data_IF_241211153154
#
_entry.id   IF_241211153154
#
_cell.length_a   1.000
_cell.length_b   1.000
_cell.length_c   1.000
_cell.angle_alpha   90.00
_cell.angle_beta   90.00
_cell.angle_gamma   90.00
#
_symmetry.space_group_name_H-M   'P 1'
#
loop_
_entity.id
_entity.type
_entity.pdbx_description
1 polymer ?
#
# COMPACT_ATOMS: atom_id res chain seq x y z
N UNK A 1 18.28 -33.87 30.61
CA UNK A 1 18.62 -32.26 30.89
C UNK A 1 19.23 -31.74 29.60
N UNK A 2 19.00 -29.93 29.39
CA UNK A 2 20.09 -29.61 28.65
C UNK A 2 20.32 -29.44 27.35
N UNK A 3 20.42 -28.19 27.18
CA UNK A 3 21.01 -27.68 25.38
C UNK A 3 22.37 -27.75 25.46
N UNK A 4 22.75 -28.38 24.57
CA UNK A 4 24.35 -27.93 23.97
C UNK A 4 24.45 -27.28 22.59
N UNK A 5 25.47 -26.32 23.32
CA UNK A 5 26.34 -25.31 22.14
C UNK A 5 27.43 -25.84 21.10
N UNK A 6 27.81 -25.81 19.91
CA UNK A 6 28.48 -26.36 19.72
C UNK A 6 29.17 -25.45 18.61
N UNK A 7 29.42 -24.17 19.57
CA UNK A 7 30.45 -23.01 18.57
C UNK A 7 31.90 -23.72 19.15
N UNK A 8 32.59 -24.68 19.50
CA UNK A 8 33.56 -25.04 19.22
C UNK A 8 33.50 -26.40 17.84
N UNK A 9 32.87 -27.11 17.27
CA UNK A 9 33.46 -27.85 16.07
C UNK A 9 33.22 -27.44 14.70
N UNK A 10 33.37 -25.48 14.27
CA UNK A 10 33.71 -24.41 13.54
C UNK A 10 35.62 -25.09 13.02
N UNK A 11 35.91 -26.06 13.32
CA UNK A 11 37.12 -25.93 14.07
C UNK A 11 37.53 -27.26 12.99
N UNK A 12 36.73 -28.49 12.66
CA UNK A 12 37.16 -29.46 12.08
C UNK A 12 36.64 -29.84 11.02
N UNK A 13 36.13 -29.29 9.98
CA UNK A 13 35.59 -29.37 8.70
C UNK A 13 36.34 -29.16 7.81
N UNK A 14 37.39 -30.01 6.99
CA UNK A 14 38.08 -29.35 5.54
C UNK A 14 37.05 -29.93 4.51
N UNK A 15 36.33 -29.10 3.92
CA UNK A 15 35.13 -29.91 3.09
C UNK A 15 33.56 -29.27 3.04
N UNK A 16 33.36 -29.13 4.35
CA UNK A 16 32.07 -28.09 4.37
C UNK A 16 31.98 -27.21 3.65
N UNK A 17 32.67 -26.41 3.34
CA UNK A 17 32.92 -24.99 2.88
C UNK A 17 32.23 -25.66 1.08
N UNK A 18 31.84 -26.23 0.73
CA UNK A 18 30.85 -26.49 -0.47
C UNK A 18 29.61 -26.19 0.11
N UNK A 19 29.00 -26.91 1.52
CA UNK A 19 27.65 -26.78 1.91
C UNK A 19 27.16 -25.90 2.15
N UNK A 20 28.03 -24.86 2.88
CA UNK A 20 28.39 -23.45 3.40
C UNK A 20 27.90 -22.56 2.08
N UNK A 21 29.27 -22.94 0.94
CA UNK A 21 28.64 -21.85 -0.08
C UNK A 21 27.34 -22.10 -0.71
N UNK A 22 26.94 -23.63 -0.48
CA UNK A 22 25.43 -23.80 -0.94
C UNK A 22 24.27 -23.19 -0.45
N UNK A 23 24.59 -22.72 1.14
CA UNK A 23 23.56 -22.53 2.05
C UNK A 23 23.62 -20.93 1.85
N UNK A 24 24.78 -19.97 1.18
CA UNK A 24 25.06 -18.97 0.77
C UNK A 24 24.11 -18.61 -0.19
N UNK A 25 24.46 -19.50 -1.43
CA UNK A 25 23.54 -19.15 -2.41
C UNK A 25 21.87 -19.91 -2.42
N UNK A 26 21.55 -20.33 -1.23
CA UNK A 26 20.35 -20.16 -1.19
C UNK A 26 19.40 -18.71 -0.59
N UNK A 27 19.87 -18.17 0.07
CA UNK A 27 19.47 -17.00 0.90
C UNK A 27 19.16 -15.41 0.19
N UNK A 28 20.00 -15.77 -1.09
CA UNK A 28 20.08 -14.54 -2.08
C UNK A 28 19.57 -15.00 -3.34
N UNK A 29 18.49 -15.80 -3.50
CA UNK A 29 17.93 -15.91 -5.44
C UNK A 29 17.73 -14.53 -5.92
N UNK A 30 18.48 -13.57 -6.08
CA UNK A 30 18.10 -12.48 -6.39
C UNK A 30 16.69 -11.93 -7.15
N UNK A 31 16.23 -11.65 -6.61
CA UNK A 31 14.52 -12.04 -7.01
C UNK A 31 14.45 -11.47 -8.39
N UNK A 32 14.12 -12.58 -9.15
CA UNK A 32 14.06 -12.49 -10.73
C UNK A 32 12.82 -12.09 -10.98
N UNK A 33 12.34 -10.93 -11.50
CA UNK A 33 13.84 -10.54 -12.21
C UNK A 33 14.25 -9.00 -11.34
N UNK A 34 15.57 -8.84 -11.37
CA UNK A 34 15.93 -8.05 -11.18
C UNK A 34 15.49 -6.60 -11.35
N UNK A 35 15.24 -5.96 -10.06
CA UNK A 35 15.18 -4.18 -10.13
C UNK A 35 15.22 -3.27 -9.40
N UNK A 36 14.99 -2.31 -9.86
CA UNK A 36 15.07 -0.75 -9.19
C UNK A 36 14.07 -0.16 -8.91
N UNK A 37 14.26 0.83 -7.86
CA UNK A 37 13.11 1.36 -7.18
C UNK A 37 13.91 2.81 -6.76
N UNK A 38 13.43 4.24 -7.80
CA UNK A 38 14.29 5.41 -7.72
C UNK A 38 12.75 5.99 -7.07
N UNK A 39 13.58 6.69 -6.10
CA UNK A 39 12.34 7.87 -5.41
C UNK A 39 12.76 9.85 -6.81
N UNK A 40 11.64 9.62 -7.41
CA UNK A 40 11.89 10.84 -8.25
C UNK A 40 11.85 12.22 -7.80
N UNK A 41 10.91 11.96 -6.89
CA UNK A 41 10.98 13.58 -5.84
C UNK A 41 9.82 13.34 -4.71
N UNK A 42 9.53 14.11 -3.87
CA UNK A 42 8.60 13.80 -2.34
C UNK A 42 7.60 12.66 -2.82
N UNK A 43 6.65 12.87 -3.45
CA UNK A 43 5.54 12.22 -4.48
C UNK A 43 5.50 11.35 -5.02
N UNK A 44 7.02 11.03 -5.63
CA UNK A 44 7.18 10.31 -7.06
C UNK A 44 8.18 9.39 -7.08
N UNK A 45 7.70 8.10 -7.70
CA UNK A 45 8.81 7.19 -7.57
C UNK A 45 9.05 6.37 -8.49
N UNK A 46 9.68 5.64 -9.18
CA UNK A 46 9.90 4.68 -9.87
C UNK A 46 10.38 3.21 -9.89
N UNK A 47 9.73 2.41 -10.91
CA UNK A 47 10.46 0.94 -10.87
C UNK A 47 10.33 0.38 -11.85
N UNK A 48 11.80 -0.40 -12.08
CA UNK A 48 12.48 -0.40 -13.25
C UNK A 48 12.92 -2.05 -13.03
N UNK A 49 11.86 -2.91 -14.06
CA UNK A 49 12.68 -4.13 -13.88
C UNK A 49 12.99 -4.72 -15.12
N UNK A 50 13.45 -5.78 -15.19
CA UNK A 50 14.58 -6.24 -16.18
C UNK A 50 13.63 -7.00 -16.57
N UNK A 51 12.51 -7.55 -17.96
CA UNK A 51 11.48 -8.69 -18.40
C UNK A 51 12.21 -8.49 -19.33
N UNK A 52 13.45 -8.65 -20.28
CA UNK A 52 14.08 -9.15 -21.24
C UNK A 52 13.29 -10.25 -21.75
N UNK A 53 12.54 -10.24 -22.81
CA UNK A 53 12.01 -11.67 -23.79
C UNK A 53 10.65 -11.60 -23.39
N UNK A 54 9.99 -10.94 -22.56
CA UNK A 54 8.90 -10.53 -22.36
C UNK A 54 8.12 -9.85 -23.54
N UNK A 55 7.08 -10.19 -24.06
CA UNK A 55 6.37 -9.14 -24.87
C UNK A 55 4.98 -7.87 -23.49
N UNK A 56 4.47 -7.30 -24.41
CA UNK A 56 3.97 -6.34 -23.45
C UNK A 56 2.44 -6.94 -22.91
N UNK A 57 1.77 -7.76 -23.76
CA UNK A 57 0.42 -8.60 -23.55
C UNK A 57 0.70 -10.42 -23.15
N UNK A 58 2.05 -10.39 -22.49
CA UNK A 58 2.67 -11.27 -21.93
C UNK A 58 3.21 -10.76 -19.96
N UNK A 59 3.05 -9.95 -19.73
CA UNK A 59 3.07 -9.12 -18.68
C UNK A 59 1.66 -8.66 -18.42
N UNK A 60 0.99 -8.83 -16.95
CA UNK A 60 0.48 -8.10 -16.19
C UNK A 60 0.34 -7.55 -14.71
N UNK A 61 0.35 -6.37 -15.23
CA UNK A 61 0.53 -5.16 -13.50
C UNK A 61 -0.99 -5.01 -12.91
N UNK A 62 -1.06 -5.43 -11.27
CA UNK A 62 -2.52 -5.38 -11.19
C UNK A 62 -2.11 -4.56 -9.73
N UNK A 63 -2.58 -3.56 -9.62
CA UNK A 63 -2.73 -3.12 -7.63
C UNK A 63 -3.81 -3.23 -6.90
N UNK A 64 -3.37 -4.30 -6.08
CA UNK A 64 -4.48 -4.00 -5.07
C UNK A 64 -4.47 -3.30 -3.38
N UNK A 65 -4.63 -2.41 -3.34
CA UNK A 65 -4.22 -1.45 -2.15
C UNK A 65 -3.17 -1.24 -2.11
N UNK A 66 -2.15 -1.21 -1.30
CA UNK A 66 -0.90 -1.17 -1.22
C UNK A 66 0.06 -2.59 -1.64
N UNK A 67 -0.61 -2.89 -2.74
CA UNK A 67 0.21 -4.11 -2.98
C UNK A 67 0.34 -4.12 -4.43
N UNK A 68 1.31 -3.65 -5.35
CA UNK A 68 1.33 -3.96 -6.67
C UNK A 68 2.25 -5.66 -7.08
N UNK A 69 1.59 -6.41 -8.06
CA UNK A 69 2.00 -7.44 -8.04
C UNK A 69 1.98 -7.30 -10.09
N UNK A 70 3.35 -7.65 -10.37
CA UNK A 70 3.57 -7.85 -11.59
C UNK A 70 3.75 -9.36 -11.88
N UNK A 71 3.28 -9.82 -12.97
CA UNK A 71 3.49 -11.09 -13.62
C UNK A 71 4.01 -11.31 -15.04
N UNK A 72 4.41 -12.00 -15.27
CA UNK A 72 5.09 -12.06 -16.64
C UNK A 72 4.66 -13.51 -17.07
N UNK A 73 4.18 -13.91 -17.85
CA UNK A 73 3.67 -15.50 -18.45
C UNK A 73 3.82 -15.44 -20.19
N UNK A 74 5.03 -16.17 -20.40
CA UNK A 74 4.80 -16.90 -21.78
C UNK A 74 3.89 -17.42 -22.45
N UNK A 75 3.19 -16.77 -23.93
CA UNK A 75 2.18 -17.82 -24.41
C UNK A 75 3.29 -18.75 -24.70
N UNK A 76 2.17 -20.02 -24.88
CA UNK A 76 2.55 -21.46 -24.88
C UNK A 76 2.80 -21.59 -26.70
N UNK A 77 4.41 -21.65 -27.04
CA UNK A 77 4.75 -21.92 -28.58
C UNK A 77 4.23 -23.15 -29.24
N UNK A 78 3.20 -22.59 -29.87
CA UNK A 78 2.59 -23.93 -30.45
C UNK A 78 4.02 -24.46 -31.73
N UNK A 79 4.24 -26.00 -31.52
CA UNK A 79 5.26 -26.71 -32.68
C UNK A 79 6.10 -27.26 -31.55
N UNK A 80 6.52 -28.41 -31.88
CA UNK A 80 7.99 -29.70 -31.41
C UNK A 80 8.90 -28.38 -31.68
N UNK A 81 9.68 -28.05 -31.17
CA UNK A 81 10.70 -27.38 -31.37
C UNK A 81 12.46 -28.49 -30.63
N UNK A 82 13.19 -28.56 -31.80
CA UNK A 82 13.60 -29.05 -31.20
C UNK A 82 15.12 -28.36 -31.05
N UNK A 83 15.62 -28.28 -29.61
CA UNK A 83 16.68 -27.47 -29.40
C UNK A 83 17.83 -28.40 -29.25
N UNK A 84 19.14 -27.93 -29.67
CA UNK A 84 20.11 -28.49 -29.17
C UNK A 84 20.58 -27.62 -27.95
N UNK A 85 20.31 -26.83 -27.76
CA UNK A 85 20.80 -26.33 -25.98
C UNK A 85 20.09 -25.00 -25.66
N UNK A 86 19.14 -24.78 -24.56
CA UNK A 86 18.49 -23.87 -24.25
C UNK A 86 18.99 -23.23 -22.72
N UNK A 87 19.29 -22.30 -23.20
CA UNK A 87 19.92 -21.40 -21.89
C UNK A 87 18.42 -20.13 -21.42
N UNK A 88 17.71 -19.71 -22.44
CA UNK A 88 16.23 -19.33 -22.27
C UNK A 88 15.39 -20.04 -22.32
N UNK A 89 14.90 -20.08 -21.08
CA UNK A 89 13.97 -21.18 -20.69
C UNK A 89 12.46 -20.18 -20.23
N UNK A 90 11.63 -19.84 -21.02
CA UNK A 90 10.60 -19.11 -20.69
C UNK A 90 9.76 -19.41 -19.22
N UNK A 91 10.55 -18.83 -18.49
CA UNK A 91 9.98 -18.60 -16.84
C UNK A 91 9.30 -17.58 -16.89
N UNK A 92 8.28 -18.53 -15.96
CA UNK A 92 6.84 -17.03 -16.15
C UNK A 92 7.59 -16.79 -14.60
N UNK A 93 7.16 -15.27 -14.32
CA UNK A 93 7.82 -15.16 -13.14
C UNK A 93 6.46 -13.78 -12.18
N UNK A 94 6.98 -13.78 -11.16
CA UNK A 94 5.93 -12.90 -10.42
C UNK A 94 6.53 -11.87 -9.40
N UNK A 95 6.38 -11.52 -9.02
CA UNK A 95 6.69 -9.76 -8.50
C UNK A 95 5.92 -8.82 -7.39
N UNK A 96 6.07 -8.88 -6.47
CA UNK A 96 5.24 -8.14 -5.76
C UNK A 96 5.63 -6.85 -5.15
N UNK A 97 5.36 -5.81 -4.77
CA UNK A 97 5.60 -4.83 -4.46
C UNK A 97 4.77 -4.04 -3.39
N UNK A 98 5.53 -3.76 -1.87
CA UNK A 98 4.49 -2.78 -1.07
C UNK A 98 4.91 -1.83 -1.53
N UNK A 99 3.42 -0.89 -1.54
CA UNK A 99 3.51 -0.02 -1.80
C UNK A 99 3.31 1.05 -0.11
N UNK A 100 3.39 2.17 -0.11
CA UNK A 100 3.16 2.82 0.93
C UNK A 100 1.40 3.62 0.73
N UNK A 101 1.12 4.05 1.58
CA UNK A 101 -0.29 4.24 1.79
C UNK A 101 -0.72 5.52 0.69
N UNK A 102 -1.72 5.73 -0.12
CA UNK A 102 -1.92 6.27 -1.08
C UNK A 102 -1.38 6.53 -2.59
N UNK A 103 -0.04 5.55 -2.24
CA UNK A 103 0.97 5.42 -3.85
C UNK A 103 -0.30 4.73 -4.42
N UNK A 104 -0.08 5.30 -5.80
CA UNK A 104 -0.44 5.01 -6.75
C UNK A 104 0.19 4.69 -7.95
N UNK A 105 -0.21 3.77 -9.16
CA UNK A 105 0.48 3.40 -10.25
C UNK A 105 0.06 4.76 -11.53
N UNK A 106 0.69 5.31 -12.14
CA UNK A 106 0.11 6.73 -12.70
C UNK A 106 1.06 6.52 -14.38
N UNK A 107 1.24 5.27 -14.58
CA UNK A 107 1.86 4.64 -15.77
C UNK A 107 2.85 3.97 -15.40
N UNK A 108 2.64 3.09 -16.74
CA UNK A 108 3.75 1.83 -17.42
C UNK A 108 4.17 1.54 -18.35
N UNK A 109 5.36 1.64 -18.79
CA UNK A 109 5.62 0.84 -20.49
C UNK A 109 6.86 0.31 -20.41
N UNK A 110 7.29 -0.21 -21.42
CA UNK A 110 7.81 -1.64 -21.92
C UNK A 110 8.80 -1.28 -22.94
N UNK A 111 10.41 -0.90 -22.65
CA UNK A 111 10.70 -0.04 -23.66
C UNK A 111 12.26 -1.10 -23.53
N UNK A 112 12.63 -2.01 -24.32
CA UNK A 112 14.07 -2.24 -24.59
C UNK A 112 14.43 -3.73 -23.58
N UNK A 113 13.18 -4.25 -23.32
CA UNK A 113 13.02 -5.19 -22.21
C UNK A 113 13.07 -4.79 -20.37
N UNK A 114 12.94 -3.51 -20.54
CA UNK A 114 12.77 -3.01 -19.23
C UNK A 114 11.40 -2.63 -19.09
N UNK A 115 10.52 -2.98 -17.53
CA UNK A 115 9.25 -2.57 -17.23
C UNK A 115 9.61 -1.29 -16.70
N UNK A 116 9.65 -0.14 -16.93
CA UNK A 116 9.05 1.14 -16.64
C UNK A 116 7.28 1.16 -15.30
N UNK A 117 7.48 1.45 -14.52
CA UNK A 117 6.34 1.59 -13.57
C UNK A 117 6.45 3.25 -12.70
N UNK A 118 5.76 3.70 -13.38
CA UNK A 118 5.55 5.25 -12.71
C UNK A 118 4.26 5.16 -10.89
N UNK A 119 5.15 5.85 -10.24
CA UNK A 119 3.88 5.68 -9.09
C UNK A 119 4.12 7.26 -8.65
N UNK A 120 3.36 7.41 -7.94
CA UNK A 120 2.69 9.01 -7.21
C UNK A 120 2.13 8.48 -6.23
N UNK A 121 2.17 9.45 -5.06
CA UNK A 121 2.20 9.56 -3.74
C UNK A 121 0.32 11.03 -4.09
N UNK A 122 -0.59 10.50 -3.85
CA UNK A 122 -1.70 11.09 -3.77
C UNK A 122 -2.48 11.30 -2.09
N UNK A 123 -1.70 12.54 -1.52
CA UNK A 123 -2.65 12.39 -0.16
C UNK A 123 -3.94 13.35 -0.30
N UNK A 124 -4.76 12.64 0.17
CA UNK A 124 -6.11 13.29 -0.32
C UNK A 124 -6.11 14.79 0.54
N UNK A 125 -6.84 15.48 0.01
CA UNK A 125 -7.11 16.63 0.70
C UNK A 125 -7.74 16.97 1.99
N UNK A 126 -8.70 15.94 1.93
CA UNK A 126 -9.71 15.26 3.14
C UNK A 126 -8.51 15.14 4.77
N UNK A 127 -7.20 14.86 4.23
CA UNK A 127 -5.97 14.30 5.27
C UNK A 127 -5.24 15.72 5.69
N UNK A 128 -5.33 16.79 4.75
CA UNK A 128 -4.71 18.19 5.18
C UNK A 128 -5.21 18.52 6.51
N UNK A 129 -4.23 18.60 7.56
CA UNK A 129 -4.60 19.15 8.39
C UNK A 129 -5.53 20.34 8.52
N UNK A 130 -6.87 20.16 8.94
CA UNK A 130 -7.41 21.60 9.09
C UNK A 130 -7.44 22.09 10.57
N UNK A 131 -7.08 23.54 10.54
CA UNK A 131 -7.39 24.19 11.68
C UNK A 131 -8.53 23.87 12.52
N UNK A 132 -8.22 23.47 13.76
CA UNK A 132 -9.57 23.57 14.84
C UNK A 132 -9.49 24.82 15.08
N UNK A 133 -10.54 25.98 15.41
CA UNK A 133 -10.94 27.18 16.43
C UNK A 133 -10.85 26.39 17.30
N UNK A 134 -10.28 27.09 18.49
CA UNK A 134 -11.00 27.09 19.93
C UNK A 134 -11.10 28.24 20.16
N UNK A 135 -12.81 27.91 20.54
CA UNK A 135 -13.40 29.03 21.12
C UNK A 135 -14.89 28.60 21.56
N UNK A 136 -15.01 27.63 22.96
CA UNK A 136 -15.91 27.63 24.09
C UNK A 136 -17.17 28.93 24.17
N UNK A 137 -18.53 28.51 24.40
CA UNK A 137 -19.48 29.87 25.10
C UNK A 137 -19.38 30.88 24.24
N UNK A 138 -20.61 30.95 23.87
CA UNK A 138 -22.37 31.59 23.39
C UNK A 138 -23.27 30.12 23.81
N UNK A 139 -23.15 29.62 25.11
CA UNK A 139 -24.47 29.17 25.31
C UNK A 139 -25.48 30.67 26.02
N UNK A 140 -26.61 30.94 24.57
CA UNK A 140 -28.06 31.40 24.80
C UNK A 140 -28.46 31.58 26.47
N UNK A 141 -27.52 33.07 26.78
CA UNK A 141 -28.88 33.23 28.08
C UNK A 141 -30.37 33.68 27.23
N UNK A 142 -31.33 32.41 27.16
CA UNK A 142 -32.38 32.88 27.27
C UNK A 142 -33.03 32.37 28.93
N UNK A 143 -33.39 33.83 29.56
CA UNK A 143 -34.37 33.93 30.23
C UNK A 143 -34.63 35.39 31.06
N UNK A 144 -35.32 36.00 30.52
CA UNK A 144 -36.17 37.05 31.24
C UNK A 144 -37.99 36.85 30.92
N UNK A 145 -37.91 37.25 32.04
CA UNK A 145 -39.28 36.92 32.53
C UNK A 145 -40.46 37.77 32.78
N UNK A 146 -41.46 37.82 31.61
CA UNK A 146 -42.35 38.77 32.00
C UNK A 146 -43.46 38.58 32.83
N UNK A 147 -43.82 40.18 33.48
CA UNK A 147 -44.30 39.77 34.84
C UNK A 147 -45.67 40.14 34.70
N UNK A 148 -46.25 38.71 34.90
CA UNK A 148 -47.77 38.52 34.85
C UNK A 148 -48.61 39.97 36.02
N UNK A 149 -49.15 40.47 35.04
CA UNK A 149 -50.11 41.52 35.32
C UNK A 149 -51.48 41.15 35.61
N UNK A 150 -52.17 40.87 36.85
CA UNK A 150 -53.23 40.68 37.52
C UNK A 150 -54.62 41.28 36.68
N UNK A 151 -55.31 40.92 36.63
CA UNK A 151 -56.44 41.19 35.92
C UNK A 151 -57.57 42.22 37.27
N UNK A 152 -58.23 42.89 37.82
CA UNK A 152 -59.08 43.40 38.82
C UNK A 152 -60.55 42.58 38.52
N UNK A 153 -60.91 41.78 39.45
CA UNK A 153 -62.06 40.76 39.36
C UNK A 153 -62.80 41.96 40.28
N UNK A 154 -64.00 42.59 39.11
CA UNK A 154 -65.36 43.29 40.09
C UNK A 154 -65.81 42.77 40.54
N UNK A 155 -66.61 42.70 41.43
CA UNK A 155 -67.23 42.08 42.44
C UNK A 155 -68.72 42.61 42.60
N UNK A 156 -69.73 41.51 42.45
CA UNK A 156 -71.31 41.69 43.08
C UNK A 156 -72.09 42.57 42.31
N UNK A 157 -72.98 41.84 41.60
CA UNK A 157 -74.44 41.75 41.97
C UNK A 157 -74.57 41.37 43.05
N UNK A 158 -75.54 42.53 43.73
CA UNK A 158 -76.89 42.46 44.94
C UNK A 158 -78.03 42.96 44.11
N UNK A 159 -78.53 42.27 43.45
CA UNK A 159 -79.93 41.74 43.37
C UNK A 159 -81.00 42.27 44.49
N UNK A 160 -82.04 43.00 43.61
CA UNK A 160 -83.67 43.14 44.41
C UNK A 160 -84.28 44.21 45.12
N UNK A 161 -84.78 44.90 45.42
CA UNK A 161 -86.54 44.42 45.33
C UNK A 161 -87.16 45.92 45.54
N UNK A 162 -88.56 45.94 45.15
CA UNK A 162 -89.62 46.55 45.30
C UNK A 162 -90.00 47.66 44.08
#
# INVERSE_FOLDING_TARGET
>A
MRTFDFAPLYRSTVGFDRLFSLLDQAETSAAWPPYDIEKMSDDAYRITMAVAGFAQDEIELTQHDTTLLVTGQKKAQEGERQYLHRGIAGRTFRQTFNLAQHVRVTGASLENGLLTVELKREVPEALKPRRIAIGGTQAAVGQDNGPARNAPVQVEDRSKAA
#
